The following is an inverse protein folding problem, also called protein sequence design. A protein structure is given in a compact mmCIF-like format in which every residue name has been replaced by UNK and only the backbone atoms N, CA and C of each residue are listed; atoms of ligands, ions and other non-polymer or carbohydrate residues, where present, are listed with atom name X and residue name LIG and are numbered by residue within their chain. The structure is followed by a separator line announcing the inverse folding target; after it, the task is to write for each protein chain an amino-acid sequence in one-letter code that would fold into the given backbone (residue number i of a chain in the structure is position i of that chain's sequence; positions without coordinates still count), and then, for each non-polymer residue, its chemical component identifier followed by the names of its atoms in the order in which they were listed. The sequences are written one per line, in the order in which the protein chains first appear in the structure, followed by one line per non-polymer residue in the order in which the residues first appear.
data_IF_438871715427
#
_entry.id   IF_438871715427
#
_cell.length_a   1.000
_cell.length_b   1.000
_cell.length_c   1.000
_cell.angle_alpha   90.00
_cell.angle_beta   90.00
_cell.angle_gamma   90.00
#
_symmetry.space_group_name_H-M   'P 1'
#
loop_
_entity.id
_entity.type
_entity.pdbx_description
1 polymer ?
#
# COMPACT_ATOMS: atom_id res chain seq x y z
N UNK A 1 7.01 -17.23 2.37
CA UNK A 1 7.82 -16.74 1.11
C UNK A 1 7.88 -17.38 0.41
N UNK A 2 7.80 -17.47 -1.24
CA UNK A 2 8.13 -18.18 -1.96
C UNK A 2 8.90 -19.25 -2.42
N UNK A 3 9.06 -20.46 -2.22
CA UNK A 3 10.24 -21.63 -1.99
C UNK A 3 11.00 -20.98 -3.18
N UNK A 4 12.19 -21.09 -3.34
CA UNK A 4 13.20 -21.54 -4.40
C UNK A 4 12.94 -22.13 -5.97
N UNK A 5 12.45 -22.77 -5.68
CA UNK A 5 11.36 -23.46 -7.01
C UNK A 5 10.65 -22.55 -7.68
N UNK A 6 9.90 -21.55 -7.11
CA UNK A 6 9.19 -20.63 -7.76
C UNK A 6 9.82 -19.92 -8.46
N UNK A 7 10.97 -19.47 -7.80
CA UNK A 7 12.20 -18.18 -8.48
C UNK A 7 13.02 -18.68 -9.35
N UNK A 8 12.60 -20.33 -10.08
CA UNK A 8 13.33 -21.11 -10.59
C UNK A 8 12.48 -21.50 -11.85
N UNK A 9 10.87 -21.00 -11.88
CA UNK A 9 10.31 -21.06 -12.67
C UNK A 9 10.01 -20.09 -13.83
N UNK A 10 9.92 -20.41 -15.44
CA UNK A 10 10.00 -19.56 -16.16
C UNK A 10 9.29 -18.76 -16.05
N UNK A 11 9.25 -17.67 -17.12
CA UNK A 11 8.36 -16.28 -16.86
C UNK A 11 7.08 -15.97 -17.07
N UNK A 12 6.97 -16.90 -18.20
CA UNK A 12 5.67 -17.44 -18.63
C UNK A 12 4.63 -18.36 -17.74
N UNK A 13 5.06 -19.03 -16.93
CA UNK A 13 4.80 -19.73 -15.63
C UNK A 13 4.42 -18.92 -14.41
N UNK A 14 5.46 -17.90 -14.33
CA UNK A 14 5.18 -16.90 -13.35
C UNK A 14 4.26 -16.14 -13.07
N UNK A 15 4.41 -15.69 -14.79
CA UNK A 15 3.15 -14.39 -15.41
C UNK A 15 2.06 -14.95 -15.15
N UNK A 16 1.46 -16.44 -15.50
CA UNK A 16 0.17 -17.16 -15.53
C UNK A 16 -0.23 -17.24 -13.74
N UNK A 17 0.62 -17.52 -13.18
CA UNK A 17 0.17 -17.87 -11.33
C UNK A 17 0.09 -16.13 -10.75
N UNK A 18 1.02 -15.77 -11.39
CA UNK A 18 0.15 -14.29 -10.39
C UNK A 18 -0.60 -13.51 -11.46
N UNK A 19 -1.20 -13.59 -12.68
CA UNK A 19 -2.22 -13.18 -12.78
C UNK A 19 -3.73 -13.86 -12.78
N UNK A 20 -3.33 -15.26 -12.43
CA UNK A 20 -4.28 -16.10 -11.39
C UNK A 20 -4.41 -15.80 -10.05
N UNK A 21 -3.73 -15.20 -9.63
CA UNK A 21 -3.75 -14.97 -7.69
C UNK A 21 -4.50 -13.96 -8.08
N UNK A 22 -4.09 -12.64 -8.92
CA UNK A 22 -4.41 -11.19 -8.90
C UNK A 22 -6.04 -11.55 -9.29
N UNK A 23 -6.44 -12.21 -10.39
CA UNK A 23 -7.96 -12.48 -10.12
C UNK A 23 -9.11 -12.89 -9.40
N UNK A 24 -8.28 -14.02 -8.96
CA UNK A 24 -9.01 -14.53 -7.03
C UNK A 24 -8.58 -13.64 -6.06
N UNK A 25 -8.18 -12.68 -5.74
CA UNK A 25 -7.65 -11.54 -4.92
C UNK A 25 -8.71 -10.64 -5.17
N UNK A 26 -8.45 -10.15 -6.12
CA UNK A 26 -9.88 -9.43 -6.87
C UNK A 26 -11.22 -9.99 -6.11
N UNK A 27 -11.66 -11.02 -6.79
CA UNK A 27 -12.85 -11.67 -6.93
C UNK A 27 -13.40 -11.45 -5.29
N UNK A 28 -12.72 -12.12 -4.12
CA UNK A 28 -13.18 -12.07 -2.77
C UNK A 28 -12.17 -11.92 -1.77
N UNK A 29 -12.31 -11.77 -0.37
CA UNK A 29 -11.36 -11.32 0.53
C UNK A 29 -10.81 -12.78 0.61
N UNK A 30 -9.69 -12.50 0.95
CA UNK A 30 -8.40 -13.44 1.34
C UNK A 30 -9.23 -14.54 2.27
N UNK A 31 -9.99 -14.84 3.34
CA UNK A 31 -10.51 -15.80 3.91
C UNK A 31 -11.56 -16.61 2.64
N UNK A 32 -12.04 -16.17 2.19
CA UNK A 32 -12.79 -16.71 1.06
C UNK A 32 -11.95 -17.28 -0.58
N UNK A 33 -11.02 -16.95 -0.17
CA UNK A 33 -10.00 -17.04 -1.91
C UNK A 33 -9.57 -18.65 -1.64
N UNK A 34 -9.75 -19.15 -2.89
CA UNK A 34 -9.75 -20.98 -3.26
C UNK A 34 -8.38 -20.90 -4.04
N UNK A 35 -7.54 -22.12 -3.57
CA UNK A 35 -5.94 -22.37 -4.31
C UNK A 35 -6.69 -23.19 -4.76
N UNK A 36 -7.83 -23.74 -5.07
CA UNK A 36 -8.24 -24.85 -6.30
C UNK A 36 -8.32 -24.07 -7.31
N UNK A 37 -9.26 -22.48 -6.90
CA UNK A 37 -9.58 -21.22 -8.21
C UNK A 37 -8.09 -21.26 -8.97
N UNK A 38 -7.27 -20.72 -8.03
CA UNK A 38 -6.28 -19.92 -8.81
C UNK A 38 -4.88 -20.78 -9.40
N UNK A 39 -5.10 -22.60 -8.94
CA UNK A 39 -4.04 -23.28 -9.90
C UNK A 39 -5.31 -23.80 -10.93
N UNK A 40 -6.37 -23.62 -11.13
CA UNK A 40 -7.15 -24.23 -12.21
C UNK A 40 -7.09 -23.02 -13.60
N UNK A 41 -6.86 -21.91 -12.73
CA UNK A 41 -6.87 -20.38 -13.82
C UNK A 41 -5.71 -20.25 -14.11
N UNK A 42 -4.25 -20.65 -13.61
CA UNK A 42 -2.97 -20.29 -14.00
C UNK A 42 -2.84 -21.94 -14.56
N UNK A 43 -3.63 -22.69 -14.66
CA UNK A 43 -3.17 -24.04 -15.68
C UNK A 43 -2.37 -24.97 -14.76
N UNK A 44 -1.66 -25.08 -13.80
CA UNK A 44 -1.00 -25.54 -12.79
C UNK A 44 -1.48 -26.70 -11.88
N UNK A 45 -0.93 -27.86 -11.89
CA UNK A 45 -1.73 -29.16 -10.54
C UNK A 45 -1.60 -28.44 -9.64
N UNK A 46 -2.37 -28.86 -8.75
CA UNK A 46 -2.93 -28.29 -7.23
C UNK A 46 -1.31 -29.11 -6.44
N UNK A 47 -0.65 -29.79 -6.46
CA UNK A 47 1.03 -30.27 -5.88
C UNK A 47 1.45 -29.28 -5.98
N UNK A 48 1.75 -28.64 -7.65
CA UNK A 48 2.71 -27.65 -7.86
C UNK A 48 2.28 -26.09 -6.97
N UNK A 49 1.24 -25.85 -6.74
CA UNK A 49 0.86 -24.65 -5.56
C UNK A 49 1.61 -24.39 -4.61
N UNK A 50 1.82 -26.11 -3.96
CA UNK A 50 2.37 -26.37 -2.47
C UNK A 50 4.02 -26.56 -2.47
N UNK A 51 4.27 -26.56 -3.89
CA UNK A 51 5.86 -26.50 -4.25
C UNK A 51 6.44 -25.21 -4.32
N UNK A 52 5.88 -24.07 -4.68
CA UNK A 52 6.21 -22.93 -4.95
C UNK A 52 5.49 -21.64 -3.22
N UNK A 53 4.69 -22.10 -2.65
CA UNK A 53 4.12 -21.28 -1.92
C UNK A 53 3.37 -22.14 -0.85
N UNK A 54 3.32 -22.29 0.75
CA UNK A 54 2.95 -22.62 1.88
C UNK A 54 1.32 -22.87 1.90
N UNK A 55 0.73 -21.52 1.55
CA UNK A 55 -0.58 -21.65 1.54
C UNK A 55 -1.09 -20.37 0.55
N UNK A 56 -2.11 -20.05 0.72
CA UNK A 56 -2.86 -19.00 -0.08
C UNK A 56 -2.04 -17.93 0.35
N UNK A 57 -2.33 -17.37 2.10
CA UNK A 57 -1.61 -16.24 2.38
C UNK A 57 -0.03 -15.95 2.22
N UNK A 58 0.31 -16.82 1.75
CA UNK A 58 1.80 -16.89 1.56
C UNK A 58 1.66 -16.31 0.02
N UNK A 59 1.26 -16.76 -0.49
CA UNK A 59 0.84 -16.23 -2.08
C UNK A 59 0.31 -14.39 -2.20
N UNK A 60 -0.79 -14.36 -1.38
CA UNK A 60 -0.88 -13.31 -0.86
C UNK A 60 -0.11 -11.78 -0.70
N UNK A 61 0.61 -12.79 0.48
CA UNK A 61 1.82 -11.42 0.63
C UNK A 61 2.83 -10.85 -0.07
N UNK A 62 2.81 -12.18 -0.86
CA UNK A 62 3.93 -11.90 -1.77
C UNK A 62 3.90 -10.82 -3.10
N UNK A 63 2.42 -11.56 -3.57
CA UNK A 63 1.68 -10.35 -4.92
C UNK A 63 1.58 -9.10 -4.17
N UNK A 64 0.73 -8.86 -3.00
CA UNK A 64 0.29 -7.39 -2.52
C UNK A 64 2.12 -6.68 -1.90
N UNK A 65 2.90 -7.53 -1.72
CA UNK A 65 4.34 -7.14 -1.14
C UNK A 65 5.13 -6.82 -2.37
N UNK A 66 4.90 -7.06 -3.87
CA UNK A 66 5.55 -6.39 -5.08
C UNK A 66 4.57 -5.38 -5.35
N UNK A 67 3.36 -5.20 -4.73
CA UNK A 67 2.41 -3.88 -5.54
C UNK A 67 3.28 -2.68 -4.60
N UNK A 68 3.41 -3.06 -3.31
CA UNK A 68 3.63 -1.89 -2.35
C UNK A 68 5.14 -1.17 -2.51
N UNK A 69 6.10 -2.86 -3.09
CA UNK A 69 7.52 -2.32 -3.44
C UNK A 69 7.61 -1.27 -4.80
N UNK A 70 6.62 -1.80 -5.44
CA UNK A 70 6.28 -0.79 -6.91
C UNK A 70 6.15 1.22 -6.12
N UNK A 71 5.36 0.88 -5.49
CA UNK A 71 4.60 2.07 -4.88
C UNK A 71 5.73 2.77 -4.10
N UNK A 72 6.83 2.48 -3.10
CA UNK A 72 8.03 2.44 -2.63
C UNK A 72 9.00 3.52 -3.45
N UNK A 73 9.50 2.57 -4.65
CA UNK A 73 10.15 2.70 -5.40
C UNK A 73 9.69 4.32 -6.09
N UNK A 74 7.91 4.34 -7.04
CA UNK A 74 7.92 5.41 -7.46
C UNK A 74 7.61 6.85 -6.27
N UNK A 75 7.34 6.44 -4.53
CA UNK A 75 7.84 7.42 -4.13
C UNK A 75 9.24 7.98 -3.94
N UNK A 76 10.51 7.24 -3.98
CA UNK A 76 11.24 7.61 -4.00
C UNK A 76 11.56 8.15 -5.37
N UNK A 77 11.34 7.75 -6.00
CA UNK A 77 11.70 8.50 -7.21
C UNK A 77 11.53 10.27 -7.29
N UNK A 78 10.01 10.23 -6.78
CA UNK A 78 9.45 11.88 -7.13
C UNK A 78 10.03 12.40 -5.64
N UNK A 79 10.31 11.87 -4.92
CA UNK A 79 11.27 12.32 -4.03
C UNK A 79 12.51 13.19 -4.31
N UNK A 80 12.70 12.62 -4.92
CA UNK A 80 14.14 13.18 -6.04
C UNK A 80 14.16 14.14 -6.90
N UNK A 81 12.52 13.85 -8.07
CA UNK A 81 12.09 14.58 -8.54
C UNK A 81 11.82 16.05 -7.94
N UNK A 82 11.48 15.87 -6.94
CA UNK A 82 11.33 17.29 -6.39
C UNK A 82 12.22 17.81 -5.24
N UNK A 83 13.34 17.21 -5.49
CA UNK A 83 14.86 17.84 -4.74
C UNK A 83 14.64 17.95 -3.40
N UNK A 84 14.10 16.44 -2.46
CA UNK A 84 13.46 16.33 -1.44
C UNK A 84 12.53 16.88 -0.55
N UNK A 85 11.82 17.92 -1.52
CA UNK A 85 10.04 18.36 -1.06
C UNK A 85 9.43 17.17 -0.39
N UNK A 86 8.87 16.98 0.40
CA UNK A 86 8.09 15.69 1.53
C UNK A 86 6.89 16.50 0.66
N UNK A 87 6.38 17.60 1.11
CA UNK A 87 5.05 17.38 0.97
C UNK A 87 4.66 17.99 -0.38
N UNK A 88 5.73 18.13 -1.74
CA UNK A 88 5.01 18.10 -2.86
C UNK A 88 4.92 16.89 -3.51
N UNK A 89 6.36 15.71 -3.12
CA UNK A 89 6.47 14.53 -3.06
C UNK A 89 5.08 13.77 -2.85
N UNK A 90 4.46 14.27 -1.75
CA UNK A 90 3.55 13.12 -1.45
C UNK A 90 2.18 13.97 -2.04
N UNK A 91 1.77 15.18 -2.60
CA UNK A 91 0.71 15.35 -3.16
C UNK A 91 0.62 14.70 -4.60
N UNK A 92 1.96 14.81 -5.11
CA UNK A 92 2.45 13.66 -6.29
C UNK A 92 1.85 11.82 -6.55
N UNK A 93 2.32 11.26 -5.17
CA UNK A 93 2.26 10.13 -5.34
C UNK A 93 1.16 9.76 -4.45
N UNK A 94 0.31 11.11 -4.21
CA UNK A 94 -0.94 10.58 -3.66
C UNK A 94 -2.04 10.33 -4.92
N UNK A 95 -2.12 11.13 -6.13
CA UNK A 95 -2.42 11.10 -7.08
C UNK A 95 -2.11 9.47 -7.96
N UNK A 96 -1.02 9.16 -7.86
CA UNK A 96 -0.65 8.14 -8.26
C UNK A 96 -1.50 6.81 -7.58
N UNK A 97 -1.08 7.11 -5.99
CA UNK A 97 -1.86 6.13 -5.59
C UNK A 97 -2.96 5.99 -5.45
N UNK A 98 -3.87 7.08 -5.42
CA UNK A 98 -5.51 6.88 -6.07
C UNK A 98 -5.78 6.01 -7.46
N UNK A 99 -4.69 6.18 -8.84
CA UNK A 99 -5.16 6.00 -9.80
C UNK A 99 -4.26 4.32 -9.80
N UNK A 100 -3.66 3.59 -8.73
CA UNK A 100 -3.39 2.26 -8.65
C UNK A 100 -4.27 2.07 -7.59
N UNK A 101 -4.72 2.37 -6.45
CA UNK A 101 -5.26 1.14 -5.45
C UNK A 101 -6.83 1.64 -6.06
N UNK A 102 -7.40 2.68 -6.41
CA UNK A 102 -8.77 2.99 -6.63
C UNK A 102 -9.12 2.82 -7.80
N UNK A 103 -8.21 3.11 -8.91
CA UNK A 103 -8.57 3.16 -10.19
C UNK A 103 -8.17 1.95 -10.67
N UNK A 104 -7.40 0.99 -9.98
CA UNK A 104 -6.31 0.17 -11.10
C UNK A 104 -7.12 -1.08 -11.15
N UNK A 105 -5.66 -1.73 -12.14
CA UNK A 105 -6.52 -3.05 -11.85
C UNK A 105 -6.75 -4.35 -10.26
N UNK A 106 -6.19 -3.52 -9.57
CA UNK A 106 -5.66 -4.56 -8.50
C UNK A 106 -6.73 -3.43 -7.41
N UNK A 107 -8.02 -2.28 -7.54
CA UNK A 107 -8.45 -1.83 -6.72
C UNK A 107 -9.30 -2.68 -5.80
N UNK A 108 -9.88 -3.57 -6.73
CA UNK A 108 -10.84 -4.76 -5.73
C UNK A 108 -9.97 -5.35 -4.80
N UNK A 109 -8.74 -5.59 -4.91
CA UNK A 109 -7.68 -6.23 -3.93
C UNK A 109 -7.79 -5.84 -2.72
N UNK A 110 -7.12 -4.39 -3.25
CA UNK A 110 -7.67 -3.13 -1.66
C UNK A 110 -8.51 -2.83 -1.23
N UNK A 111 -9.85 -3.16 -1.81
CA UNK A 111 -10.96 -2.72 -1.45
C UNK A 111 -11.29 -4.13 -0.29
N UNK A 112 -10.85 -4.94 -1.01
CA UNK A 112 -11.05 -6.44 0.05
C UNK A 112 -10.35 -6.62 1.39
N UNK A 113 -9.22 -5.71 1.37
CA UNK A 113 -8.40 -5.80 2.47
C UNK A 113 -8.67 -4.74 3.48
N UNK A 114 -8.44 -3.33 3.05
CA UNK A 114 -9.34 -2.38 3.66
C UNK A 114 -10.61 -2.80 3.90
N UNK A 115 -11.56 -3.19 3.88
CA UNK A 115 -13.18 -3.60 4.36
C UNK A 115 -13.22 -4.63 5.38
N UNK A 116 -11.82 -5.23 5.27
CA UNK A 116 -11.57 -6.52 6.30
C UNK A 116 -10.77 -6.47 7.66
N UNK A 117 -10.11 -5.34 7.57
CA UNK A 117 -9.10 -4.28 8.60
C UNK A 117 -7.38 -5.22 8.33
N UNK A 118 -6.62 -4.83 7.90
CA UNK A 118 -5.05 -5.06 7.46
C UNK A 118 -4.75 -4.99 9.15
N UNK A 119 -5.37 -5.05 9.77
CA UNK A 119 -5.42 -5.36 11.25
C UNK A 119 -5.65 -6.66 11.83
N UNK A 120 -6.52 -7.14 11.31
CA UNK A 120 -6.98 -8.59 11.54
C UNK A 120 -5.85 -9.63 10.99
N UNK A 121 -5.82 -9.27 9.42
CA UNK A 121 -4.91 -9.79 8.90
C UNK A 121 -3.40 -10.28 9.94
N UNK A 122 -3.15 -8.97 10.29
CA UNK A 122 -1.41 -9.21 10.81
C UNK A 122 -1.72 -10.33 12.59
N UNK A 123 -3.06 -9.97 12.99
CA UNK A 123 -3.52 -10.54 14.12
C UNK A 123 -3.89 -12.42 13.74
N UNK A 124 -3.64 -12.86 12.96
CA UNK A 124 -3.99 -14.12 12.64
C UNK A 124 -2.77 -15.01 12.90
N UNK A 125 -3.18 -16.22 13.99
CA UNK A 125 -2.35 -16.90 14.65
C UNK A 125 -1.30 -17.69 13.57
N UNK A 126 -2.15 -17.61 12.53
CA UNK A 126 -1.51 -18.38 11.00
C UNK A 126 -0.21 -17.58 10.53
N UNK A 127 -0.45 -16.55 10.56
CA UNK A 127 0.69 -15.39 10.18
C UNK A 127 1.93 -15.19 11.21
N UNK A 128 1.53 -15.27 12.67
CA UNK A 128 2.82 -15.03 13.81
C UNK A 128 3.87 -15.67 13.29
N UNK A 129 4.30 -16.18 12.71
CA UNK A 129 6.00 -17.07 12.83
C UNK A 129 6.76 -16.61 11.75
N UNK A 130 6.88 -15.63 10.70
CA UNK A 130 7.76 -14.98 9.82
C UNK A 130 7.53 -13.81 8.78
N UNK A 131 6.40 -12.83 10.06
CA UNK A 131 6.02 -11.78 9.19
C UNK A 131 6.99 -10.84 8.34
N UNK A 132 8.30 -10.68 9.33
CA UNK A 132 8.76 -9.87 9.18
C UNK A 132 10.07 -10.30 7.59
N UNK A 133 9.54 -11.45 7.38
CA UNK A 133 10.69 -11.60 6.02
C UNK A 133 9.72 -11.61 4.45
N UNK A 134 8.75 -11.11 4.96
CA UNK A 134 7.40 -10.35 3.81
C UNK A 134 7.91 -9.67 3.09
N UNK A 135 8.13 -9.47 1.73
CA UNK A 135 8.45 -8.05 1.17
C UNK A 135 7.68 -6.99 1.73
N UNK A 136 6.23 -6.97 1.84
CA UNK A 136 5.55 -5.61 2.13
C UNK A 136 6.16 -5.42 3.76
N UNK A 137 6.27 -6.22 4.57
CA UNK A 137 6.75 -5.94 5.82
C UNK A 137 7.90 -4.98 6.20
N UNK A 138 8.78 -5.59 5.04
CA UNK A 138 10.00 -5.28 4.93
C UNK A 138 9.90 -3.88 4.16
N UNK A 139 9.15 -3.14 3.41
CA UNK A 139 8.90 -2.20 2.92
C UNK A 139 8.56 -1.01 4.18
N UNK A 140 7.38 -1.51 4.04
CA UNK A 140 6.68 -0.55 4.98
C UNK A 140 7.42 -0.19 6.78
N UNK A 141 8.36 -1.18 6.52
CA UNK A 141 9.19 -1.14 7.74
C UNK A 141 10.42 -0.25 7.40
N UNK A 142 11.10 -0.26 5.93
CA UNK A 142 12.43 0.66 5.57
C UNK A 142 11.57 1.51 4.75
N UNK A 143 10.98 1.72 4.56
CA UNK A 143 10.01 3.30 3.32
C UNK A 143 10.60 4.25 4.76
N UNK A 144 10.25 4.34 5.96
CA UNK A 144 10.41 5.61 6.72
C UNK A 144 12.02 5.77 6.88
N UNK A 145 13.01 4.82 6.67
CA UNK A 145 14.25 5.16 6.59
C UNK A 145 14.52 5.85 5.28
N UNK A 146 14.25 5.25 4.51
CA UNK A 146 14.60 5.92 2.51
C UNK A 146 14.14 6.92 2.72
N UNK A 147 12.94 7.44 3.14
CA UNK A 147 12.50 8.48 2.60
C UNK A 147 13.04 9.50 3.62
N UNK A 148 13.41 9.59 4.78
CA UNK A 148 14.20 9.91 5.64
C UNK A 148 15.82 10.85 4.78
N UNK A 149 16.09 9.89 4.65
CA UNK A 149 17.58 9.94 3.56
C UNK A 149 17.40 11.06 3.05
N UNK A 150 16.40 10.98 2.40
CA UNK A 150 16.27 11.47 0.94
C UNK A 150 15.34 13.01 0.74
N UNK A 151 14.84 13.10 1.74
CA UNK A 151 14.30 14.64 2.33
C UNK A 151 15.29 15.70 2.75
N UNK A 152 15.04 17.09 1.76
CA UNK A 152 15.32 18.52 2.07
C UNK A 152 14.81 18.67 3.36
N UNK A 153 15.57 18.41 4.40
CA UNK A 153 15.33 18.91 5.61
C UNK A 153 15.10 20.80 6.00
N UNK A 154 16.28 21.11 4.97
CA UNK A 154 15.97 23.13 5.06
C UNK A 154 14.40 23.78 5.02
N UNK A 155 13.92 22.87 4.27
CA UNK A 155 12.46 23.09 4.07
C UNK A 155 11.50 22.85 5.38
N UNK A 156 11.66 21.98 6.20
CA UNK A 156 10.93 21.27 7.43
C UNK A 156 11.50 22.22 8.27
N UNK A 157 10.32 22.10 9.28
CA UNK A 157 10.08 22.25 10.76
C UNK A 157 10.61 21.35 11.62
N UNK A 158 11.62 20.92 11.07
CA UNK A 158 12.28 19.50 12.28
C UNK A 158 13.48 20.21 12.80
N UNK A 159 13.78 19.83 13.93
CA UNK A 159 15.44 19.83 14.66
C UNK A 159 15.85 18.14 14.75
N UNK A 160 15.64 17.17 14.69
CA UNK A 160 16.06 15.90 14.91
C UNK A 160 15.40 14.69 13.66
N UNK A 161 16.39 13.78 13.77
CA UNK A 161 15.41 12.39 13.13
C UNK A 161 14.04 12.06 13.32
N UNK A 162 13.71 12.11 14.74
CA UNK A 162 12.65 11.96 16.01
C UNK A 162 11.73 12.54 15.64
N UNK A 163 11.68 14.18 15.13
CA UNK A 163 11.14 15.29 14.41
C UNK A 163 10.26 14.53 13.26
N UNK A 164 11.62 14.22 12.03
CA UNK A 164 11.15 14.09 10.79
C UNK A 164 10.39 12.84 10.85
N UNK A 165 10.86 12.06 11.53
CA UNK A 165 9.56 10.45 11.37
C UNK A 165 8.95 10.43 12.24
N UNK A 166 8.22 11.71 13.09
CA UNK A 166 7.18 11.71 14.00
C UNK A 166 6.68 12.23 12.42
N UNK A 167 7.06 13.41 11.64
CA UNK A 167 6.33 14.02 10.50
C UNK A 167 5.87 13.35 9.24
N UNK A 168 6.77 12.64 9.17
CA UNK A 168 6.77 11.03 7.82
C UNK A 168 5.59 10.56 8.39
N UNK A 169 4.81 10.04 9.49
CA UNK A 169 4.12 8.95 10.36
C UNK A 169 2.79 10.13 10.12
N UNK A 170 2.61 11.32 10.68
CA UNK A 170 1.61 12.00 10.17
C UNK A 170 0.93 11.53 9.22
N UNK A 171 1.88 12.52 8.09
CA UNK A 171 1.78 12.45 6.41
C UNK A 171 1.28 11.17 5.82
N UNK A 172 1.95 9.74 6.47
CA UNK A 172 1.07 8.15 5.86
C UNK A 172 0.26 8.29 6.35
N UNK A 173 -0.26 8.42 7.96
CA UNK A 173 -1.31 7.83 8.00
C UNK A 173 -2.28 9.05 7.39
N UNK A 174 -2.48 10.10 7.21
CA UNK A 174 -3.93 10.88 6.87
C UNK A 174 -3.73 10.13 4.76
N UNK A 175 -2.61 9.56 4.31
CA UNK A 175 -2.74 9.21 3.07
C UNK A 175 -3.77 7.77 3.27
N UNK A 176 -3.27 6.62 4.30
CA UNK A 176 -3.77 5.82 4.11
C UNK A 176 -5.22 5.70 5.25
N UNK A 177 -5.32 6.95 5.61
CA UNK A 177 -6.60 7.24 5.61
C UNK A 177 -7.50 7.72 5.16
N UNK A 178 -6.88 8.14 4.04
CA UNK A 178 -8.26 8.70 2.74
C UNK A 178 -8.67 7.97 2.33
N UNK A 179 -7.56 7.05 1.81
CA UNK A 179 -7.42 5.73 0.71
C UNK A 179 -9.24 4.85 1.82
N UNK A 180 -8.74 4.87 3.24
CA UNK A 180 -10.00 3.92 3.92
C UNK A 180 -10.83 4.44 3.85
N UNK A 181 -11.22 5.97 4.19
CA UNK A 181 -12.38 6.16 4.36
C UNK A 181 -13.05 6.34 2.84
N UNK A 182 -12.31 6.36 1.34
CA UNK A 182 -12.88 6.38 0.90
C UNK A 182 -13.82 5.31 0.66
N UNK A 183 -12.92 4.37 0.96
CA UNK A 183 -13.34 2.57 0.75
C UNK A 183 -14.42 2.49 1.76
N UNK A 184 -14.78 2.62 2.92
CA UNK A 184 -15.36 2.40 4.01
C UNK A 184 -16.72 3.45 3.41
N UNK A 185 -16.76 4.56 2.31
CA UNK A 185 -17.80 5.22 2.18
C UNK A 185 -18.60 4.90 0.92
N UNK A 186 -18.16 3.75 0.19
CA UNK A 186 -18.67 3.21 -0.93
C UNK A 186 -19.58 2.23 -0.77
N UNK A 187 -19.95 1.88 0.60
CA UNK A 187 -20.85 0.95 1.33
C UNK A 187 -22.63 2.03 1.96
N UNK A 188 -21.79 3.23 1.79
CA UNK A 188 -23.22 4.30 2.23
C UNK A 188 -23.92 4.53 1.32
N UNK A 189 -25.18 5.07 1.50
CA UNK A 189 -26.78 6.06 0.84
C UNK A 189 -25.40 6.91 -0.48
N UNK A 190 -24.45 7.95 0.54
CA UNK A 190 -23.93 8.80 -0.33
C UNK A 190 -22.12 9.13 -0.54
N UNK A 191 -22.01 8.18 -1.35
CA UNK A 191 -20.67 7.95 -1.38
C UNK A 191 -19.75 8.99 -1.65
N UNK A 192 -18.46 8.65 -0.90
CA UNK A 192 -17.60 10.01 -1.56
C UNK A 192 -17.21 9.79 -3.16
N UNK A 193 -16.65 11.07 -3.74
CA UNK A 193 -16.25 10.88 -5.00
C UNK A 193 -14.62 11.11 -4.85
N UNK A 194 -14.20 10.00 -6.22
CA UNK A 194 -12.65 10.63 -6.39
C UNK A 194 -12.20 12.23 -6.13
N UNK A 195 -12.72 12.67 -6.75
CA UNK A 195 -12.73 14.41 -6.56
C UNK A 195 -12.81 14.79 -5.14
N UNK A 196 -13.56 14.19 -4.36
CA UNK A 196 -13.83 14.78 -2.95
C UNK A 196 -12.78 13.98 -1.86
N UNK A 197 -12.30 12.70 -2.40
CA UNK A 197 -11.74 12.13 -1.59
C UNK A 197 -9.94 12.84 -1.94
N UNK A 198 -9.46 13.12 -3.50
CA UNK A 198 -8.20 14.15 -3.85
C UNK A 198 -8.53 15.62 -3.34
N UNK A 199 -9.81 16.00 -2.78
CA UNK A 199 -9.85 17.55 -2.50
C UNK A 199 -9.34 17.34 -0.38
N UNK A 200 -10.14 16.60 0.17
CA UNK A 200 -9.87 16.33 1.40
C UNK A 200 -8.84 15.95 1.85
N UNK A 201 -7.56 14.85 0.74
CA UNK A 201 -6.53 14.64 1.46
C UNK A 201 -5.27 16.28 1.04
N UNK A 202 -5.78 17.01 0.00
CA UNK A 202 -4.90 18.15 -0.16
C UNK A 202 -5.35 19.07 0.62
N UNK A 203 -6.32 18.96 1.49
CA UNK A 203 -6.65 19.66 2.54
C UNK A 203 -5.85 19.31 3.89
N UNK A 204 -6.12 18.09 4.41
CA UNK A 204 -5.37 17.47 5.37
C UNK A 204 -4.06 17.57 4.81
N UNK A 205 -3.37 17.61 4.04
CA UNK A 205 -1.81 17.66 4.14
C UNK A 205 -1.31 19.50 4.09
N UNK A 206 -1.89 20.22 3.33
CA UNK A 206 -2.05 21.59 3.91
C UNK A 206 -2.27 22.03 4.85
N UNK A 207 -3.05 21.32 6.41
CA UNK A 207 -2.92 21.41 7.48
C UNK A 207 -1.82 21.17 8.06
N UNK A 208 -1.03 20.10 7.62
CA UNK A 208 0.02 19.82 8.47
C UNK A 208 1.21 20.50 7.57
N UNK A 209 1.50 20.92 6.66
CA UNK A 209 2.75 21.59 5.79
C UNK A 209 2.39 22.89 6.66
N UNK A 210 1.14 23.96 7.08
CA UNK A 210 0.90 25.43 7.10
C UNK A 210 0.30 25.54 8.82
N UNK A 211 -0.07 24.23 9.42
CA UNK A 211 -0.50 24.54 10.48
C UNK A 211 -2.46 24.85 10.16
N UNK A 212 -3.02 24.54 10.75
CA UNK A 212 -4.72 24.49 10.69
C UNK A 212 -5.36 25.96 11.60
N UNK A 213 -4.24 26.52 12.08
CA UNK A 213 -4.71 27.71 13.20
C UNK A 213 -4.88 28.94 11.84
N UNK A 214 -5.70 29.72 12.22
CA UNK A 214 -5.70 31.16 11.27
C UNK A 214 -4.11 31.72 12.19
N UNK A 215 -4.18 32.50 10.76
CA UNK A 215 -2.77 33.50 11.30
C UNK A 215 -3.64 34.68 11.85
N UNK A 216 -2.54 35.08 13.01
CA UNK A 216 -2.60 36.45 14.27
C UNK A 216 -3.53 37.54 13.32
N UNK A 217 -3.10 38.07 12.02
CA UNK A 217 -3.60 39.40 10.82
C UNK A 217 -4.98 39.12 10.58
N UNK A 218 -5.79 37.34 10.33
CA UNK A 218 -7.03 36.95 9.51
C UNK A 218 -8.27 37.09 10.88
N UNK A 219 -7.16 37.08 12.22
CA UNK A 219 -8.54 37.19 13.60
C UNK A 219 -8.85 38.86 14.20
N UNK A 220 -8.29 39.47 13.64
CA UNK A 220 -8.61 41.05 13.51
C UNK A 220 -7.96 42.07 12.70
#
# INVERSE_FOLDING_TARGET
MPTATFFNLNEAKKKRLMLAAQHEFSRAPLAEVSVSAIVADAQIPRGSFYQYFEDKEDLYFYYIGTLVTDMEHHLLELIHETHGDLFSSMKRFFEYAVAEVVEGPNADIFKNDVATNFQHAQNSPRFSKNKASYPFFKTMRDIEDQVSTSVDRSKLRVNSDTELKALQRLVFMILVHSIGHYFHSQKEDSPETIADLKTGFAINLDWIANGALRREKELG
#
